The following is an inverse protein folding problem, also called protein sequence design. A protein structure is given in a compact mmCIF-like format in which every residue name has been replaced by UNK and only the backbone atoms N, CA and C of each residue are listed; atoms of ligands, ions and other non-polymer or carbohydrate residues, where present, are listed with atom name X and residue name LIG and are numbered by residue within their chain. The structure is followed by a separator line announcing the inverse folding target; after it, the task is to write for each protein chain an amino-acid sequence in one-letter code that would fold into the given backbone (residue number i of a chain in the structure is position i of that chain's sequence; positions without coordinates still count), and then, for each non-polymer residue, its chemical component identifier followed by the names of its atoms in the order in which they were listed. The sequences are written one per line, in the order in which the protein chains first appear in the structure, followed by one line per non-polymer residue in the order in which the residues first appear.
data_IF_712324679466
#
_entry.id   IF_712324679466
#
_cell.length_a   1.000
_cell.length_b   1.000
_cell.length_c   1.000
_cell.angle_alpha   90.00
_cell.angle_beta   90.00
_cell.angle_gamma   90.00
#
_symmetry.space_group_name_H-M   'P 1'
#
loop_
_entity.id
_entity.type
_entity.pdbx_description
1 polymer ?
#
# COMPACT_ATOMS: atom_id res chain seq x y z
N UNK A 1 16.75 12.42 7.67
CA UNK A 1 15.23 12.30 7.17
C UNK A 1 14.90 13.24 5.77
N UNK A 2 15.88 13.39 4.62
CA UNK A 2 16.10 14.19 3.63
C UNK A 2 16.60 13.90 2.68
N UNK A 3 16.73 13.07 2.29
CA UNK A 3 17.58 12.10 1.25
C UNK A 3 16.75 11.52 -0.06
N UNK A 4 15.43 10.59 0.80
CA UNK A 4 14.48 10.01 -0.27
C UNK A 4 13.93 11.09 -1.59
N UNK A 5 13.15 12.32 -0.76
CA UNK A 5 12.60 13.23 -1.38
C UNK A 5 13.22 13.90 -2.79
N UNK A 6 14.53 13.48 -2.74
CA UNK A 6 15.43 14.28 -3.77
C UNK A 6 15.36 13.33 -5.20
N UNK A 7 15.35 12.34 -5.04
CA UNK A 7 15.07 11.29 -6.29
C UNK A 7 13.96 11.42 -7.28
N UNK A 8 14.24 11.93 -8.45
CA UNK A 8 13.01 12.16 -9.69
C UNK A 8 11.91 10.79 -9.21
N UNK A 9 10.59 10.69 -9.29
CA UNK A 9 9.46 10.00 -8.70
C UNK A 9 9.83 9.27 -7.77
N UNK A 10 10.57 9.69 -6.45
CA UNK A 10 10.40 9.07 -5.08
C UNK A 10 9.58 10.34 -4.01
N UNK A 11 8.13 9.97 -4.15
CA UNK A 11 8.00 10.97 -3.31
C UNK A 11 7.38 10.78 -2.16
N UNK A 12 6.64 11.13 -0.86
CA UNK A 12 6.59 10.87 0.44
C UNK A 12 5.85 9.63 0.37
N UNK A 13 4.98 9.05 -0.10
CA UNK A 13 4.30 7.66 -0.27
C UNK A 13 5.61 6.67 -0.55
N UNK A 14 6.11 6.99 -1.59
CA UNK A 14 7.44 5.84 -1.86
C UNK A 14 8.26 5.59 -0.98
N UNK A 15 8.45 7.08 -0.45
CA UNK A 15 9.43 7.60 1.03
C UNK A 15 9.08 6.22 1.63
N UNK A 16 7.59 7.03 2.33
CA UNK A 16 7.26 5.96 3.65
C UNK A 16 6.87 4.05 3.29
N UNK A 17 5.98 3.95 2.06
CA UNK A 17 6.84 2.66 1.73
C UNK A 17 7.85 1.73 2.02
N UNK A 18 8.66 2.32 1.11
CA UNK A 18 10.28 1.67 1.49
C UNK A 18 10.68 1.77 2.61
N UNK A 19 10.22 3.01 3.67
CA UNK A 19 10.74 3.08 5.07
C UNK A 19 10.12 2.39 6.00
N UNK A 20 8.55 1.87 5.48
CA UNK A 20 7.86 1.13 6.35
C UNK A 20 7.96 -0.43 5.82
N UNK A 21 8.34 -0.57 4.70
CA UNK A 21 9.21 -2.27 4.38
C UNK A 21 10.54 -2.10 4.98
N UNK A 22 11.57 -1.16 5.68
CA UNK A 22 12.26 -1.27 6.19
C UNK A 22 12.71 -1.58 7.19
N UNK A 23 11.45 -0.92 8.17
CA UNK A 23 11.28 -0.39 9.40
C UNK A 23 12.51 0.09 10.12
N UNK A 24 12.68 0.01 11.84
CA UNK A 24 13.41 0.51 12.41
C UNK A 24 14.88 0.61 11.49
N UNK A 25 15.10 1.76 10.94
CA UNK A 25 16.39 1.72 10.30
C UNK A 25 17.68 1.36 11.38
N UNK A 26 17.54 2.21 12.60
CA UNK A 26 18.66 1.56 13.48
C UNK A 26 19.14 0.02 14.29
N UNK A 27 17.71 -0.88 13.56
CA UNK A 27 18.41 -2.43 13.50
C UNK A 27 19.74 -2.68 12.85
N UNK A 28 19.98 -1.52 11.95
CA UNK A 28 21.12 -1.88 10.99
C UNK A 28 22.72 -1.32 11.01
N UNK A 29 23.52 -1.82 12.02
CA UNK A 29 24.49 -1.06 12.02
C UNK A 29 25.22 -0.11 10.74
N UNK A 30 25.20 -0.02 9.64
CA UNK A 30 25.49 0.88 8.55
C UNK A 30 24.48 1.16 7.65
N UNK A 31 24.54 1.86 6.96
CA UNK A 31 23.84 1.99 5.28
C UNK A 31 24.07 1.16 4.22
N UNK A 32 25.49 0.73 4.22
CA UNK A 32 25.67 -0.15 3.42
C UNK A 32 24.94 -1.82 3.69
N UNK A 33 24.78 -2.24 5.26
CA UNK A 33 24.18 -3.52 5.32
C UNK A 33 22.47 -3.12 5.03
N UNK A 34 21.84 -2.48 5.28
CA UNK A 34 20.46 -1.79 4.44
C UNK A 34 20.34 -2.12 3.31
N UNK A 35 21.43 -1.55 2.72
CA UNK A 35 21.19 -1.89 1.20
C UNK A 35 21.26 -3.73 0.50
N UNK A 36 22.42 -4.29 1.07
CA UNK A 36 22.54 -5.59 0.76
C UNK A 36 21.00 -5.96 1.06
N UNK A 37 21.00 -6.00 2.25
CA UNK A 37 19.89 -6.70 3.15
C UNK A 37 18.41 -6.50 2.45
N UNK A 38 18.16 -5.52 2.02
CA UNK A 38 16.91 -5.36 0.77
C UNK A 38 17.15 -5.87 -0.28
N UNK A 39 18.53 -5.75 -0.84
CA UNK A 39 18.69 -6.19 -2.32
C UNK A 39 19.16 -7.58 -2.77
N UNK A 40 19.33 -7.97 -1.27
CA UNK A 40 20.17 -9.39 -1.62
C UNK A 40 19.49 -10.82 -0.84
N UNK A 41 18.25 -10.46 0.48
CA UNK A 41 17.35 -11.34 0.82
C UNK A 41 16.07 -11.67 0.46
N UNK A 42 15.51 -10.69 -0.54
CA UNK A 42 14.38 -11.13 -1.37
C UNK A 42 13.24 -11.74 0.01
N UNK A 43 13.34 -11.49 1.28
CA UNK A 43 12.35 -11.92 1.92
C UNK A 43 11.24 -10.72 2.27
N UNK A 44 10.02 -10.69 2.05
CA UNK A 44 8.68 -9.80 2.23
C UNK A 44 8.84 -9.98 3.44
N UNK A 45 9.05 -8.51 3.97
CA UNK A 45 8.38 -8.63 5.65
C UNK A 45 7.28 -9.29 6.22
N UNK A 46 7.42 -10.36 6.76
CA UNK A 46 6.27 -11.17 7.20
C UNK A 46 5.31 -10.82 8.67
N UNK A 47 5.24 -9.48 8.73
CA UNK A 47 4.45 -9.50 10.12
C UNK A 47 3.20 -8.49 9.50
N UNK A 48 3.35 -7.89 7.97
CA UNK A 48 1.98 -7.07 7.63
C UNK A 48 1.05 -7.92 6.97
N UNK A 49 -0.20 -7.40 7.95
CA UNK A 49 -1.65 -7.86 6.98
C UNK A 49 -2.16 -7.41 5.97
N UNK A 50 -2.61 -8.00 5.30
CA UNK A 50 -3.48 -7.22 3.96
C UNK A 50 -4.30 -6.07 4.56
N UNK A 51 -5.29 -6.06 5.43
CA UNK A 51 -5.51 -5.78 6.32
C UNK A 51 -5.40 -4.28 6.61
N UNK A 52 -3.44 -3.94 7.01
CA UNK A 52 -2.73 -2.97 7.18
C UNK A 52 -2.71 -1.88 6.04
N UNK A 53 -2.42 -2.71 5.21
CA UNK A 53 -2.02 -2.38 3.65
C UNK A 53 -3.01 -1.59 3.14
N UNK A 54 -4.47 -2.18 3.04
CA UNK A 54 -5.60 -1.07 2.98
C UNK A 54 -6.01 -0.38 3.35
N UNK A 55 -5.62 -0.35 5.03
CA UNK A 55 -6.20 0.93 5.91
C UNK A 55 -5.17 2.17 5.62
N UNK A 56 -3.57 1.97 5.46
CA UNK A 56 -3.22 2.75 4.34
C UNK A 56 -3.35 3.34 3.51
N UNK A 57 -4.07 2.28 2.13
CA UNK A 57 -4.80 3.36 1.55
C UNK A 57 -5.74 3.92 1.66
N UNK A 58 -6.65 3.13 2.63
CA UNK A 58 -7.75 4.03 2.52
C UNK A 58 -7.41 5.35 3.49
N UNK A 59 -6.28 5.33 4.59
CA UNK A 59 -6.21 6.57 5.28
C UNK A 59 -5.89 7.73 3.98
N UNK A 60 -4.60 7.29 3.14
CA UNK A 60 -4.51 7.84 1.96
C UNK A 60 -5.66 8.86 1.13
N UNK A 61 -6.44 8.07 0.70
CA UNK A 61 -7.57 7.99 -0.09
C UNK A 61 -8.35 9.49 0.47
N UNK A 62 -8.15 9.23 2.10
CA UNK A 62 -8.90 10.61 2.09
C UNK A 62 -8.19 11.78 2.30
N UNK A 63 -6.87 11.89 1.79
CA UNK A 63 -6.50 13.64 1.78
C UNK A 63 -6.39 13.64 -0.22
N UNK A 64 -7.25 12.75 -0.45
CA UNK A 64 -7.22 12.44 -2.00
C UNK A 64 -8.16 13.40 -2.59
N UNK A 65 -8.42 14.37 -3.97
CA UNK A 65 -9.95 14.73 -4.55
C UNK A 65 -10.32 13.26 -4.89
N UNK A 66 -11.25 13.54 -5.86
CA UNK A 66 -11.86 12.81 -6.43
C UNK A 66 -11.07 12.49 -7.85
N UNK A 67 -10.56 13.90 -8.38
CA UNK A 67 -9.38 13.57 -9.55
C UNK A 67 -8.48 12.72 -9.20
N UNK A 68 -7.75 12.80 -8.19
CA UNK A 68 -6.32 11.69 -8.14
C UNK A 68 -6.43 10.41 -7.45
N UNK A 69 -8.12 10.40 -7.25
CA UNK A 69 -8.67 8.89 -7.28
C UNK A 69 -8.94 8.21 -8.25
N UNK A 70 -8.88 9.02 -9.60
CA UNK A 70 -9.29 8.66 -10.93
C UNK A 70 -10.94 8.42 -11.24
N UNK A 71 -11.88 9.45 -10.34
CA UNK A 71 -13.00 9.01 -10.24
C UNK A 71 -13.25 8.03 -9.04
N UNK A 72 -12.70 7.21 -8.91
CA UNK A 72 -12.79 5.98 -7.50
C UNK A 72 -13.72 6.13 -6.12
N UNK A 73 -13.77 5.75 -5.35
CA UNK A 73 -14.20 6.25 -3.73
C UNK A 73 -13.39 5.49 -3.42
N UNK A 74 -13.03 6.04 -2.23
CA UNK A 74 -12.09 5.60 -1.36
C UNK A 74 -11.88 4.30 -0.90
N UNK A 75 -12.88 3.59 -1.33
CA UNK A 75 -13.20 2.13 -0.93
C UNK A 75 -12.37 1.64 -2.19
N UNK A 76 -13.21 1.62 -3.27
CA UNK A 76 -12.58 1.36 -4.61
C UNK A 76 -11.54 1.80 -4.52
N UNK A 77 -11.17 3.30 -4.41
CA UNK A 77 -9.36 3.12 -4.66
C UNK A 77 -8.53 2.44 -3.76
N UNK A 78 -8.92 2.02 -2.42
CA UNK A 78 -8.14 1.45 -1.64
C UNK A 78 -8.24 -0.50 -2.49
N UNK A 79 -9.52 -0.53 -2.57
CA UNK A 79 -9.15 -2.01 -3.81
C UNK A 79 -8.50 -1.84 -4.92
N UNK A 80 -8.39 -0.85 -5.50
CA UNK A 80 -7.60 -0.74 -6.35
C UNK A 80 -6.12 -1.33 -6.54
N UNK A 81 -5.40 -0.43 -5.33
CA UNK A 81 -4.12 -0.97 -4.88
C UNK A 81 -3.80 -2.51 -4.72
N UNK A 82 -4.92 -2.81 -3.81
CA UNK A 82 -4.90 -4.30 -3.39
C UNK A 82 -4.84 -4.96 -4.55
N UNK A 83 -5.57 -4.71 -5.37
CA UNK A 83 -5.46 -5.71 -7.15
C UNK A 83 -4.58 -5.56 -7.40
N UNK A 84 -4.02 -4.46 -7.80
CA UNK A 84 -2.31 -4.10 -8.62
C UNK A 84 -1.42 -4.66 -7.87
N UNK A 85 -1.40 -4.76 -6.71
CA UNK A 85 -0.47 -5.77 -5.44
C UNK A 85 -0.54 -7.09 -5.61
N UNK A 86 -1.71 -7.71 -6.31
CA UNK A 86 -1.95 -9.01 -5.99
C UNK A 86 -2.12 -9.93 -4.59
N UNK A 87 -2.84 -8.84 -3.94
CA UNK A 87 -3.29 -9.34 -2.61
C UNK A 87 -4.59 -8.61 -1.89
N UNK A 88 -5.18 -9.64 -0.62
CA UNK A 88 -6.68 -8.82 0.06
C UNK A 88 -7.38 -9.38 -1.11
N UNK A 89 -7.38 -10.19 -2.21
CA UNK A 89 -8.37 -10.91 -2.53
C UNK A 89 -9.81 -11.03 -1.84
N UNK A 90 -9.30 -11.53 -0.42
CA UNK A 90 -10.68 -12.16 0.20
C UNK A 90 -10.55 -11.39 1.59
N UNK A 91 -10.26 -9.96 1.71
CA UNK A 91 -10.44 -8.60 2.23
C UNK A 91 -11.91 -8.33 2.35
N UNK A 92 -12.88 -8.20 3.32
CA UNK A 92 -13.78 -7.64 3.02
C UNK A 92 -14.15 -6.12 3.77
N UNK A 93 -13.45 -6.08 4.45
CA UNK A 93 -13.52 -4.97 5.49
C UNK A 93 -12.08 -4.40 6.20
N UNK A 94 -12.10 -3.40 6.61
CA UNK A 94 -10.87 -2.89 7.37
C UNK A 94 -11.61 -2.82 8.93
N UNK A 95 -11.43 -3.39 9.73
CA UNK A 95 -11.47 -3.23 11.30
C UNK A 95 -10.40 -3.37 11.87
N UNK A 96 -9.51 -2.60 11.35
CA UNK A 96 -8.07 -1.81 12.68
C UNK A 96 -8.96 -1.71 14.08
N UNK A 97 -9.96 -0.96 13.54
CA UNK A 97 -10.60 -0.10 14.89
C UNK A 97 -12.18 -1.30 14.63
N UNK A 98 -11.85 -1.78 16.03
CA UNK A 98 -13.45 -2.54 16.28
C UNK A 98 -14.59 -2.08 16.08
N UNK A 99 -14.46 -0.23 17.02
CA UNK A 99 -15.28 0.37 16.64
C UNK A 99 -16.31 1.17 15.32
N UNK A 100 -15.12 1.45 14.77
CA UNK A 100 -15.19 1.64 12.99
C UNK A 100 -15.00 0.83 12.14
N UNK A 101 -15.62 -0.20 11.92
CA UNK A 101 -15.48 -1.45 10.71
C UNK A 101 -15.72 -0.76 9.74
N UNK A 102 -14.63 -0.44 8.35
CA UNK A 102 -15.28 0.13 6.81
C UNK A 102 -15.66 -0.98 6.23
N UNK A 103 -16.38 -1.01 5.41
CA UNK A 103 -16.74 -1.43 4.09
C UNK A 103 -15.05 -1.51 2.99
N UNK A 104 -14.77 -2.29 2.41
CA UNK A 104 -14.11 -2.70 1.48
C UNK A 104 -14.60 -2.78 0.12
N UNK A 105 -14.39 -2.39 -1.01
CA UNK A 105 -15.02 -2.73 -2.34
C UNK A 105 -14.70 -4.00 -3.04
N UNK A 106 -15.79 -4.77 -3.60
CA UNK A 106 -15.12 -6.06 -3.67
C UNK A 106 -14.30 -6.16 -4.78
N UNK A 107 -13.80 -6.76 -5.48
CA UNK A 107 -13.14 -7.37 -7.25
C UNK A 107 -14.00 -7.06 -8.13
N UNK A 108 -15.14 -7.68 -8.16
CA UNK A 108 -16.13 -8.09 -8.69
C UNK A 108 -16.71 -6.20 -9.69
N UNK A 109 -16.91 -5.27 -8.40
CA UNK A 109 -17.30 -4.01 -8.44
C UNK A 109 -16.12 -3.29 -8.72
N UNK A 110 -15.05 -3.45 -8.40
CA UNK A 110 -14.05 -2.55 -9.14
C UNK A 110 -13.52 -3.14 -10.53
N UNK A 111 -13.65 -4.70 -10.74
CA UNK A 111 -13.23 -4.79 -12.21
C UNK A 111 -14.71 -4.51 -13.30
N UNK A 112 -15.41 -4.00 -12.66
CA UNK A 112 -17.17 -3.56 -13.80
C UNK A 112 -16.69 -1.86 -13.97
N UNK A 113 -15.52 -1.32 -13.17
CA UNK A 113 -15.06 -0.16 -13.62
C UNK A 113 -13.57 0.39 -14.20
N UNK A 114 -12.79 -1.16 -13.75
CA UNK A 114 -11.19 -0.91 -13.84
C UNK A 114 -11.17 -2.59 -14.77
N UNK A 115 -11.41 -3.10 -15.68
CA UNK A 115 -11.55 -4.30 -16.37
C UNK A 115 -10.28 -4.20 -16.78
N UNK A 116 -9.11 -3.71 -16.81
CA UNK A 116 -7.95 -3.42 -17.08
C UNK A 116 -6.86 -4.62 -16.14
N UNK A 117 -7.86 -4.54 -14.90
CA UNK A 117 -6.97 -5.38 -13.25
C UNK A 117 -7.01 -7.02 -13.65
N UNK A 118 -7.88 -7.25 -14.70
CA UNK A 118 -8.16 -9.29 -14.58
C UNK A 118 -6.51 -9.42 -15.26
N UNK A 119 -5.73 -8.61 -15.83
CA UNK A 119 -4.42 -9.31 -16.26
C UNK A 119 -3.47 -9.35 -15.38
N UNK A 120 -3.77 -9.13 -14.09
CA UNK A 120 -2.21 -8.92 -13.11
C UNK A 120 -2.42 -9.86 -11.97
N UNK A 121 -1.63 -11.13 -12.53
CA UNK A 121 -1.70 -12.64 -11.89
C UNK A 121 -0.09 -12.41 -11.68
#
# INVERSE_FOLDING_TARGET
MLYLMQLPGFGVITGMTVLAAIGDITRFETAGHLVWHVLHRMQPYRHFSHERIAHKYLTWSWQLSEEDRGGLTRQQFTRYYLMRLGIGHDLQRIALNPKHPRRLASEAELLALRPELTQIE
#
